data_IF_787056098626
#
_entry.id   IF_787056098626
#
_cell.length_a   1.000
_cell.length_b   1.000
_cell.length_c   1.000
_cell.angle_alpha   90.00
_cell.angle_beta   90.00
_cell.angle_gamma   90.00
#
_symmetry.space_group_name_H-M   'P 1'
#
loop_
_entity.id
_entity.type
_entity.pdbx_description
1 polymer ?
#
# COMPACT_ATOMS: atom_id res chain seq x y z
N UNK A 1 -46.91 -11.59 29.37
CA UNK A 1 -46.60 -11.74 27.82
C UNK A 1 -47.28 -10.52 26.80
N UNK A 2 -46.23 -10.02 26.56
CA UNK A 2 -46.39 -10.28 25.24
C UNK A 2 -47.57 -9.13 23.90
N UNK A 3 -47.01 -8.49 23.43
CA UNK A 3 -47.31 -7.94 21.91
C UNK A 3 -46.86 -6.23 22.34
N UNK A 4 -44.93 -6.82 21.28
CA UNK A 4 -44.85 -6.37 20.29
C UNK A 4 -46.23 -5.25 19.21
N UNK A 5 -45.74 -3.89 19.40
CA UNK A 5 -45.82 -3.77 17.76
C UNK A 5 -44.87 -2.56 17.86
N UNK A 6 -44.07 -2.10 16.98
CA UNK A 6 -43.89 -1.14 15.96
C UNK A 6 -43.80 0.55 16.31
N UNK A 7 -42.90 0.77 16.76
CA UNK A 7 -43.03 2.16 16.64
C UNK A 7 -41.75 2.28 15.68
N UNK A 8 -41.64 1.97 14.63
CA UNK A 8 -41.03 2.22 13.49
C UNK A 8 -41.41 3.73 12.60
N UNK A 9 -41.06 4.86 12.76
CA UNK A 9 -41.41 5.72 12.02
C UNK A 9 -40.58 6.64 11.89
N UNK A 10 -39.39 7.01 10.66
CA UNK A 10 -38.91 7.87 9.85
C UNK A 10 -37.39 8.82 10.86
N UNK A 11 -36.54 8.32 11.05
CA UNK A 11 -35.38 9.50 11.48
C UNK A 11 -34.70 9.07 9.40
N UNK A 12 -35.86 10.01 8.58
CA UNK A 12 -35.20 10.07 7.72
C UNK A 12 -33.66 10.88 7.82
N UNK A 13 -32.57 10.16 7.94
CA UNK A 13 -31.35 10.95 8.36
C UNK A 13 -31.37 10.89 6.93
N UNK A 14 -31.10 12.36 6.43
CA UNK A 14 -30.30 12.86 5.24
C UNK A 14 -28.49 11.92 4.98
N UNK A 15 -28.71 10.90 4.64
CA UNK A 15 -27.74 10.88 4.33
C UNK A 15 -27.36 11.35 3.28
N UNK A 16 -26.64 12.71 2.83
CA UNK A 16 -25.56 12.97 1.82
C UNK A 16 -24.31 12.12 2.14
N UNK A 17 -24.43 11.11 2.31
CA UNK A 17 -23.39 10.09 2.45
C UNK A 17 -22.13 10.61 1.32
N UNK A 18 -21.86 11.80 1.58
CA UNK A 18 -20.37 12.61 1.00
C UNK A 18 -19.78 10.93 0.07
N UNK A 19 -20.00 11.46 -1.37
CA UNK A 19 -19.56 10.40 -1.91
C UNK A 19 -17.27 10.49 -2.13
N UNK A 20 -17.18 9.70 -0.88
CA UNK A 20 -15.97 9.31 0.15
C UNK A 20 -15.94 8.24 -0.57
N UNK A 21 -15.37 7.48 -1.45
CA UNK A 21 -14.69 6.56 -2.43
C UNK A 21 -13.42 6.20 -1.91
N UNK A 22 -14.07 5.32 -0.71
CA UNK A 22 -12.66 4.82 -0.78
C UNK A 22 -12.49 3.95 -1.83
N UNK A 23 -10.70 5.09 -2.25
CA UNK A 23 -10.22 4.13 -3.42
C UNK A 23 -10.17 2.85 -2.91
N UNK A 24 -11.01 1.95 -4.02
CA UNK A 24 -10.42 0.72 -4.58
C UNK A 24 -9.38 0.23 -4.54
N UNK A 25 -8.43 0.37 -3.58
CA UNK A 25 -6.67 0.04 -3.44
C UNK A 25 -7.31 -1.05 -3.86
N UNK A 26 -6.45 -1.70 -5.38
CA UNK A 26 -6.49 -2.98 -5.42
C UNK A 26 -4.74 -3.65 -4.88
N UNK A 27 -5.02 -3.79 -4.31
CA UNK A 27 -3.56 -4.25 -3.51
C UNK A 27 -2.40 -4.99 -3.95
N UNK A 28 -2.96 -5.87 -5.12
CA UNK A 28 -2.21 -6.62 -6.05
C UNK A 28 -2.29 -6.28 -7.98
N UNK A 29 -2.47 -4.85 -7.75
CA UNK A 29 -2.31 -4.38 -9.05
C UNK A 29 -0.81 -3.47 -8.62
N UNK A 30 -0.37 -2.84 -9.69
CA UNK A 30 1.13 -2.30 -9.82
C UNK A 30 0.72 -0.97 -9.03
N UNK A 31 2.11 -0.79 -8.45
CA UNK A 31 2.22 0.63 -7.71
C UNK A 31 2.59 1.59 -8.51
N UNK A 32 1.14 2.48 -8.92
CA UNK A 32 1.53 3.67 -9.75
C UNK A 32 2.62 4.70 -8.28
N UNK A 33 3.63 5.62 -9.18
CA UNK A 33 4.58 6.32 -8.25
C UNK A 33 3.32 7.73 -8.12
N UNK A 34 2.77 8.03 -9.50
CA UNK A 34 1.97 9.14 -9.70
C UNK A 34 0.98 9.54 -8.70
N UNK A 35 0.28 8.05 -8.43
CA UNK A 35 -1.03 7.22 -7.68
C UNK A 35 -0.61 7.62 -5.90
N UNK A 36 0.14 7.81 -5.48
CA UNK A 36 0.51 7.69 -4.00
C UNK A 36 1.43 8.71 -3.62
N UNK A 37 1.48 8.87 -2.27
CA UNK A 37 2.24 9.91 -1.55
C UNK A 37 3.33 9.52 -0.68
N UNK A 38 3.36 7.84 -0.79
CA UNK A 38 4.31 6.91 -0.01
C UNK A 38 5.80 6.77 -0.97
N UNK A 39 5.60 6.95 -2.23
CA UNK A 39 6.54 6.58 -2.87
C UNK A 39 7.19 7.30 -4.07
N UNK A 40 8.61 7.66 -4.87
CA UNK A 40 8.80 7.90 -5.97
C UNK A 40 9.60 7.30 -6.67
N UNK A 41 10.27 8.29 -7.38
CA UNK A 41 10.88 8.05 -8.58
C UNK A 41 11.91 8.89 -8.14
N UNK A 42 13.60 8.39 -8.34
CA UNK A 42 14.71 9.25 -7.97
C UNK A 42 14.99 9.38 -9.85
N UNK A 43 15.57 10.59 -9.79
CA UNK A 43 15.90 10.84 -11.34
C UNK A 43 17.00 10.30 -11.81
N UNK A 44 17.66 8.60 -10.99
CA UNK A 44 18.71 7.66 -11.35
C UNK A 44 18.01 6.60 -11.42
N UNK A 45 16.41 6.62 -11.87
CA UNK A 45 15.26 5.57 -12.41
C UNK A 45 15.32 4.86 -11.06
N UNK A 46 15.76 4.96 -9.62
CA UNK A 46 15.59 3.85 -8.31
C UNK A 46 14.41 4.46 -7.44
N UNK A 47 13.97 3.31 -7.28
CA UNK A 47 12.21 3.48 -6.26
C UNK A 47 12.74 3.95 -4.97
N UNK A 48 12.14 5.21 -4.33
CA UNK A 48 11.98 5.41 -3.04
C UNK A 48 10.36 5.53 -2.30
N UNK A 49 10.66 5.12 -0.75
CA UNK A 49 9.86 5.43 -0.09
C UNK A 49 9.92 6.86 0.47
N UNK A 50 9.16 8.00 1.00
CA UNK A 50 8.71 8.38 1.49
C UNK A 50 8.93 8.65 3.40
N UNK A 51 9.72 8.39 3.57
CA UNK A 51 9.53 7.51 5.25
C UNK A 51 10.22 9.61 6.38
N UNK A 52 9.05 9.55 7.26
CA UNK A 52 9.02 10.78 7.80
C UNK A 52 10.07 11.92 7.05
N UNK A 53 9.41 12.18 5.68
CA UNK A 53 9.53 12.90 4.78
C UNK A 53 11.03 13.58 4.11
N UNK A 54 11.56 12.37 4.12
CA UNK A 54 13.02 11.49 3.70
C UNK A 54 13.16 10.60 2.90
N UNK A 55 13.82 10.98 1.64
CA UNK A 55 13.64 9.55 1.10
C UNK A 55 14.40 8.75 0.86
N UNK A 56 14.13 7.56 1.21
CA UNK A 56 14.90 6.11 1.86
C UNK A 56 14.99 5.26 0.49
N UNK A 57 16.10 4.76 -0.09
CA UNK A 57 16.07 4.13 -1.43
C UNK A 57 15.25 2.66 -0.84
N UNK A 58 14.27 2.28 -1.71
CA UNK A 58 13.88 0.93 -1.59
C UNK A 58 15.10 -0.37 -2.27
N UNK A 59 15.40 -0.95 -1.18
CA UNK A 59 16.02 -1.91 -1.34
C UNK A 59 15.87 -3.79 -1.01
N UNK A 60 15.66 -4.86 -1.44
CA UNK A 60 15.14 -5.91 -0.93
C UNK A 60 16.27 -6.47 -1.44
N UNK A 61 16.51 -7.62 -0.36
CA UNK A 61 17.73 -9.00 -0.03
C UNK A 61 18.80 -8.00 -1.11
N UNK A 62 19.52 -6.63 -1.19
CA UNK A 62 20.52 -6.22 -1.53
C UNK A 62 20.28 -5.51 -3.09
N UNK A 63 19.15 -5.79 -3.65
CA UNK A 63 18.80 -5.24 -4.94
C UNK A 63 17.94 -3.79 -5.06
N UNK A 64 18.05 -2.95 -5.62
CA UNK A 64 17.32 -1.19 -5.64
C UNK A 64 16.35 -2.03 -6.37
N UNK A 65 14.65 -1.44 -6.16
CA UNK A 65 13.58 -1.39 -6.81
C UNK A 65 14.19 -0.49 -7.74
N UNK A 66 13.58 -0.25 -8.63
CA UNK A 66 13.72 0.78 -9.93
C UNK A 66 12.40 0.92 -10.66
N UNK A 67 12.25 2.05 -11.16
CA UNK A 67 11.08 2.93 -11.90
C UNK A 67 11.48 2.73 -13.04
N UNK A 68 9.96 2.23 -13.58
CA UNK A 68 9.50 1.56 -15.17
C UNK A 68 7.78 2.34 -15.42
N UNK A 69 7.68 3.43 -16.35
CA UNK A 69 6.63 3.83 -16.83
C UNK A 69 5.15 3.87 -15.95
N UNK A 70 6.25 5.18 -14.69
CA UNK A 70 5.28 5.26 -13.55
C UNK A 70 5.15 4.31 -12.39
N UNK A 71 5.85 3.27 -12.43
CA UNK A 71 5.51 2.05 -12.04
C UNK A 71 6.96 1.57 -10.89
N UNK A 72 6.73 1.23 -9.36
CA UNK A 72 8.11 0.67 -9.31
C UNK A 72 7.90 -1.02 -9.50
N UNK A 73 9.29 -1.69 -9.64
CA UNK A 73 9.51 -2.35 -10.45
C UNK A 73 11.02 -3.07 -9.40
N UNK A 74 10.79 -4.41 -9.49
CA UNK A 74 11.86 -5.49 -8.39
C UNK A 74 11.93 -6.60 -9.77
N UNK A 75 13.43 -6.57 -9.94
CA UNK A 75 13.34 -7.89 -10.55
C UNK A 75 12.52 -8.14 -12.24
N UNK A 76 12.57 -6.99 -12.75
CA UNK A 76 11.84 -7.62 -13.79
C UNK A 76 10.49 -7.64 -14.03
N UNK A 77 9.55 -7.42 -12.44
CA UNK A 77 8.24 -7.11 -12.95
C UNK A 77 7.74 -5.99 -11.56
N UNK A 78 6.73 -5.13 -12.44
CA UNK A 78 6.22 -4.26 -11.54
C UNK A 78 5.93 -4.58 -9.83
N UNK A 79 5.97 -4.15 -9.31
CA UNK A 79 5.78 -4.09 -7.53
C UNK A 79 4.07 -3.75 -7.76
N UNK A 80 3.32 -4.96 -6.61
CA UNK A 80 1.74 -4.23 -5.98
C UNK A 80 2.34 -3.79 -4.78
N UNK A 81 1.16 -3.20 -3.70
CA UNK A 81 1.74 -3.16 -2.35
C UNK A 81 1.72 -4.50 -1.79
N UNK A 82 1.28 -5.90 -2.36
CA UNK A 82 1.15 -7.02 -1.35
C UNK A 82 2.60 -7.36 -1.71
N UNK A 83 3.33 -7.28 -3.11
CA UNK A 83 4.40 -7.45 -3.21
C UNK A 83 5.17 -7.34 -2.27
N UNK A 84 5.36 -6.16 -1.77
CA UNK A 84 6.39 -4.74 -1.44
C UNK A 84 5.78 -5.81 0.21
N UNK A 85 5.03 -5.88 0.67
CA UNK A 85 4.65 -6.57 2.17
C UNK A 85 5.17 -8.56 2.29
N UNK A 86 5.39 -9.12 1.29
CA UNK A 86 6.01 -10.42 0.72
C UNK A 86 7.54 -10.04 1.39
N UNK A 87 8.03 -8.92 0.22
CA UNK A 87 9.30 -8.92 0.33
C UNK A 87 10.03 -8.25 1.82
N UNK A 88 9.26 -7.31 2.34
CA UNK A 88 9.42 -7.02 3.66
C UNK A 88 9.72 -8.15 4.73
N UNK A 89 8.65 -8.84 4.63
CA UNK A 89 8.26 -10.23 5.65
C UNK A 89 9.41 -11.17 5.31
N UNK A 90 9.93 -11.57 4.02
CA UNK A 90 11.23 -12.17 3.62
C UNK A 90 12.47 -11.85 4.39
N UNK A 91 12.75 -10.42 4.31
CA UNK A 91 14.15 -10.04 4.35
C UNK A 91 13.93 -9.90 6.24
N UNK A 92 13.14 -9.69 6.70
CA UNK A 92 12.89 -9.59 8.11
C UNK A 92 12.94 -11.30 8.68
N UNK A 93 12.53 -12.36 7.68
CA UNK A 93 12.55 -13.25 8.31
C UNK A 93 14.63 -13.91 7.95
N UNK A 94 15.01 -13.57 7.31
CA UNK A 94 16.54 -13.64 6.75
C UNK A 94 17.04 -12.60 8.24
N UNK A 95 16.95 -12.03 8.34
CA UNK A 95 17.45 -10.83 9.63
C UNK A 95 17.65 -11.92 10.51
N UNK A 96 16.29 -12.43 11.37
CA UNK A 96 16.43 -13.19 12.15
C UNK A 96 16.91 -14.45 12.29
N UNK A 97 17.23 -15.17 11.25
CA UNK A 97 18.20 -16.21 10.91
C UNK A 97 19.50 -16.19 11.36
N UNK A 98 19.51 -14.91 10.56
CA UNK A 98 20.97 -14.08 10.85
C UNK A 98 21.98 -14.16 11.98
N UNK A 99 21.04 -13.33 12.91
CA UNK A 99 21.01 -12.95 13.96
C UNK A 99 20.34 -14.51 15.30
N UNK A 100 20.27 -15.41 14.93
CA UNK A 100 20.25 -16.73 15.49
C UNK A 100 21.17 -17.85 15.08
N UNK A 101 22.37 -17.79 14.34
CA UNK A 101 23.95 -18.17 14.05
C UNK A 101 24.70 -17.30 14.69
#
# INVERSE_FOLDING_TARGET
MKFIAILTMTLAASFTASATGIPLINPGAPIKVSETNSYRCGADGKGYILDDGKLQPLIYSGVAVTCHDDNLWFEGRSLSFMDIVALDAKDITAAKEALSK
#
